data_IF_847351524872
#
_entry.id   IF_847351524872
#
_cell.length_a   1.000
_cell.length_b   1.000
_cell.length_c   1.000
_cell.angle_alpha   90.00
_cell.angle_beta   90.00
_cell.angle_gamma   90.00
#
_symmetry.space_group_name_H-M   'P 1'
#
loop_
_entity.id
_entity.type
_entity.pdbx_description
1 polymer ?
#
# COMPACT_ATOMS: atom_id res chain seq x y z
N UNK A 1 18.88 -11.15 0.67
CA UNK A 1 18.66 -10.95 1.49
C UNK A 1 19.15 -10.28 2.75
N UNK A 2 18.47 -10.33 4.23
CA UNK A 2 19.27 -9.98 5.18
C UNK A 2 19.94 -11.31 5.62
N UNK A 3 20.92 -11.73 6.31
CA UNK A 3 21.74 -12.93 6.66
C UNK A 3 20.66 -13.51 7.22
N UNK A 4 20.13 -14.82 7.53
CA UNK A 4 19.86 -15.62 8.13
C UNK A 4 21.02 -15.52 9.49
N UNK A 5 20.45 -15.26 10.72
CA UNK A 5 21.41 -15.70 11.51
C UNK A 5 22.22 -16.55 12.05
N UNK A 6 23.06 -17.06 12.20
CA UNK A 6 23.54 -18.33 12.47
C UNK A 6 23.02 -18.56 13.96
N UNK A 7 22.10 -19.32 14.09
CA UNK A 7 21.66 -19.84 15.13
C UNK A 7 20.30 -20.06 14.78
N UNK A 8 19.19 -20.28 13.79
CA UNK A 8 18.00 -20.22 14.00
C UNK A 8 17.77 -21.58 13.05
N UNK A 9 17.38 -22.37 13.77
CA UNK A 9 16.76 -23.56 13.51
C UNK A 9 15.57 -23.62 12.22
N UNK A 10 16.44 -24.48 11.33
CA UNK A 10 15.62 -24.16 10.13
C UNK A 10 14.23 -25.30 10.19
N UNK A 11 14.40 -26.52 10.87
CA UNK A 11 12.95 -27.04 11.46
C UNK A 11 11.91 -26.00 11.91
N UNK A 12 12.17 -25.25 12.94
CA UNK A 12 11.37 -24.17 13.61
C UNK A 12 10.55 -23.08 12.29
N UNK A 13 11.62 -22.61 11.55
CA UNK A 13 11.29 -21.95 10.32
C UNK A 13 10.41 -22.62 9.10
N UNK A 14 11.12 -24.23 9.17
CA UNK A 14 9.79 -24.61 8.29
C UNK A 14 8.00 -25.00 8.64
N UNK A 15 8.26 -25.30 10.07
CA UNK A 15 7.00 -25.35 11.03
C UNK A 15 6.32 -24.05 11.03
N UNK A 16 7.15 -22.90 11.28
CA UNK A 16 6.28 -21.71 10.87
C UNK A 16 5.75 -20.87 9.37
N UNK A 17 6.42 -21.51 8.52
CA UNK A 17 5.85 -21.71 6.97
C UNK A 17 4.56 -22.55 7.12
N UNK A 18 5.17 -23.63 7.34
CA UNK A 18 3.92 -24.71 6.76
C UNK A 18 2.49 -24.69 8.05
N UNK A 19 2.27 -24.45 9.06
CA UNK A 19 1.39 -24.16 9.73
C UNK A 19 0.88 -22.52 9.48
N UNK A 20 0.77 -22.50 8.64
CA UNK A 20 0.25 -21.06 8.05
C UNK A 20 -0.84 -22.25 7.32
N UNK A 21 -2.41 -21.39 7.56
CA UNK A 21 -3.20 -22.05 7.18
C UNK A 21 -3.67 -21.85 5.65
N UNK A 22 -2.97 -21.77 4.85
CA UNK A 22 -2.58 -21.54 3.77
C UNK A 22 -1.87 -22.93 2.61
N UNK A 23 -1.85 -22.67 1.95
CA UNK A 23 -1.02 -23.61 0.20
C UNK A 23 0.50 -23.16 0.69
N UNK A 24 1.21 -23.97 0.61
CA UNK A 24 2.69 -23.55 0.71
C UNK A 24 3.48 -24.95 -0.44
N UNK A 25 4.15 -23.86 -1.10
CA UNK A 25 4.79 -24.82 -2.45
C UNK A 25 6.41 -24.45 -2.26
N UNK A 26 7.17 -25.66 -2.02
CA UNK A 26 8.75 -25.89 -1.86
C UNK A 26 8.84 -26.24 -3.51
N UNK A 27 9.50 -25.67 -4.34
CA UNK A 27 10.34 -25.62 -5.65
C UNK A 27 11.51 -24.82 -5.90
N UNK A 28 11.82 -26.01 -6.75
CA UNK A 28 13.63 -25.25 -8.01
C UNK A 28 12.91 -24.35 -8.76
N UNK A 29 13.61 -23.41 -8.98
CA UNK A 29 13.25 -21.88 -9.89
C UNK A 29 13.30 -22.81 -11.56
N UNK A 30 14.14 -23.93 -11.83
CA UNK A 30 13.65 -24.44 -13.37
C UNK A 30 13.45 -25.59 -13.28
N UNK A 31 12.60 -25.95 -12.24
CA UNK A 31 11.88 -27.39 -12.14
C UNK A 31 10.95 -27.47 -13.89
N UNK A 32 10.70 -27.76 -14.46
CA UNK A 32 9.70 -27.98 -15.65
C UNK A 32 8.13 -28.51 -15.19
N UNK A 33 8.01 -28.68 -14.03
CA UNK A 33 6.76 -29.08 -13.52
C UNK A 33 6.13 -28.01 -12.80
N UNK A 34 6.96 -26.94 -12.30
CA UNK A 34 7.30 -25.58 -11.97
C UNK A 34 7.15 -24.84 -12.92
N UNK A 35 6.62 -23.98 -13.60
CA UNK A 35 7.45 -23.67 -14.72
C UNK A 35 6.23 -22.31 -14.55
N UNK A 36 7.07 -21.10 -14.96
CA UNK A 36 6.06 -19.82 -14.32
C UNK A 36 6.31 -19.71 -16.04
N UNK A 37 5.20 -19.50 -16.15
CA UNK A 37 4.29 -18.55 -17.74
C UNK A 37 4.25 -17.42 -16.94
N UNK A 38 4.41 -16.02 -17.78
CA UNK A 38 4.07 -14.52 -17.44
C UNK A 38 4.01 -14.33 -16.12
N UNK A 39 4.67 -14.65 -15.19
CA UNK A 39 4.67 -14.29 -13.39
C UNK A 39 3.08 -15.21 -13.12
N UNK A 40 3.13 -15.98 -13.45
CA UNK A 40 2.53 -17.42 -13.07
C UNK A 40 2.78 -18.84 -12.67
N UNK A 41 3.03 -19.60 -11.60
CA UNK A 41 3.35 -21.05 -11.72
C UNK A 41 2.25 -21.64 -12.66
N UNK A 42 2.33 -22.36 -13.34
CA UNK A 42 1.57 -23.13 -13.66
C UNK A 42 2.14 -24.89 -13.17
N UNK A 43 1.57 -25.60 -12.62
CA UNK A 43 1.98 -26.67 -12.07
C UNK A 43 1.11 -27.98 -12.89
N UNK A 44 0.95 -27.71 -14.00
CA UNK A 44 1.02 -28.92 -15.46
C UNK A 44 1.44 -29.16 -16.70
N UNK A 45 1.27 -30.66 -16.57
CA UNK A 45 1.98 -31.33 -18.00
C UNK A 45 0.58 -32.17 -19.08
N UNK A 46 0.05 -31.84 -19.57
CA UNK A 46 -0.98 -32.17 -20.81
C UNK A 46 -0.63 -31.33 -21.70
N UNK A 47 -0.04 -31.80 -22.69
CA UNK A 47 0.44 -31.19 -24.24
C UNK A 47 -1.32 -30.81 -25.03
N UNK A 48 -1.30 -29.89 -25.42
CA UNK A 48 -2.32 -29.58 -26.52
C UNK A 48 -1.87 -28.58 -27.53
N UNK A 49 -2.38 -28.98 -28.50
CA UNK A 49 -1.16 -28.26 -29.91
C UNK A 49 -1.67 -27.02 -29.99
N UNK A 50 -0.38 -26.02 -30.84
CA UNK A 50 -0.83 -24.68 -31.50
C UNK A 50 -1.72 -24.26 -32.47
N UNK A 51 -3.06 -23.55 -32.30
CA UNK A 51 -3.51 -23.02 -33.32
C UNK A 51 -5.07 -22.50 -32.82
N UNK A 52 -5.08 -21.27 -31.89
CA UNK A 52 -6.23 -20.71 -32.26
C UNK A 52 -6.85 -21.10 -30.72
N UNK A 53 -7.02 -19.99 -29.65
CA UNK A 53 -7.65 -19.98 -28.33
C UNK A 53 -6.88 -19.15 -27.02
N UNK A 54 -7.41 -18.18 -27.24
CA UNK A 54 -7.19 -17.72 -25.89
C UNK A 54 -7.48 -18.46 -24.40
N UNK A 55 -6.54 -19.21 -23.84
CA UNK A 55 -6.93 -19.86 -22.51
C UNK A 55 -7.11 -19.13 -21.64
N UNK A 56 -7.87 -18.81 -21.14
CA UNK A 56 -8.51 -18.21 -19.81
C UNK A 56 -7.81 -19.67 -18.64
N UNK A 57 -6.99 -19.04 -17.94
CA UNK A 57 -6.73 -20.40 -16.64
C UNK A 57 -7.72 -19.45 -15.18
N UNK A 58 -7.94 -20.20 -15.19
CA UNK A 58 -9.27 -19.97 -14.04
C UNK A 58 -8.74 -18.57 -13.00
N UNK A 59 -8.96 -17.67 -13.30
CA UNK A 59 -9.60 -17.30 -12.00
C UNK A 59 -10.37 -17.77 -11.19
N UNK A 60 -10.07 -18.27 -10.21
CA UNK A 60 -11.00 -18.96 -8.83
C UNK A 60 -11.96 -17.25 -8.73
N UNK A 61 -13.10 -17.33 -9.34
CA UNK A 61 -14.07 -16.65 -8.95
C UNK A 61 -14.70 -17.26 -7.76
N UNK A 62 -14.01 -17.51 -6.75
CA UNK A 62 -14.65 -17.51 -5.30
C UNK A 62 -13.65 -16.65 -4.73
N UNK A 63 -14.04 -15.63 -3.91
CA UNK A 63 -13.25 -15.27 -2.55
C UNK A 63 -12.57 -16.28 -2.08
N UNK A 64 -11.41 -15.83 -1.40
CA UNK A 64 -10.28 -16.27 -0.88
C UNK A 64 -9.51 -17.24 -1.75
N UNK A 65 -8.23 -16.91 -2.02
CA UNK A 65 -6.86 -17.20 -1.79
C UNK A 65 -5.86 -16.69 -2.27
N UNK A 66 -5.28 -15.71 -1.18
CA UNK A 66 -4.01 -14.79 -1.75
C UNK A 66 -3.06 -16.35 -2.24
N UNK A 67 -2.60 -16.56 -3.13
CA UNK A 67 -1.47 -17.06 -4.05
C UNK A 67 -0.10 -15.88 -4.76
N UNK A 68 0.61 -16.50 -3.32
CA UNK A 68 1.70 -15.00 -3.99
C UNK A 68 3.23 -16.71 -3.32
N UNK A 69 3.86 -16.23 -4.12
CA UNK A 69 4.98 -16.96 -4.20
C UNK A 69 5.87 -17.28 -2.85
N UNK A 70 6.44 -18.27 -2.05
CA UNK A 70 7.81 -18.17 -1.49
C UNK A 70 8.39 -19.34 -1.92
N UNK A 71 9.01 -18.78 -3.22
CA UNK A 71 10.38 -19.70 -4.09
C UNK A 71 11.50 -19.75 -3.20
N UNK A 72 11.52 -20.68 -2.26
CA UNK A 72 12.90 -20.75 -1.86
C UNK A 72 13.84 -21.73 -2.97
N UNK A 73 14.78 -20.60 -3.64
CA UNK A 73 15.33 -21.54 -4.71
C UNK A 73 16.35 -22.63 -4.45
N UNK A 74 16.19 -23.48 -4.53
CA UNK A 74 17.37 -24.36 -4.52
C UNK A 74 18.15 -24.21 -5.65
N UNK A 75 19.61 -23.62 -5.77
CA UNK A 75 19.95 -24.41 -6.61
C UNK A 75 20.43 -26.12 -7.10
N UNK A 76 20.44 -26.15 -8.19
CA UNK A 76 21.45 -27.76 -8.83
C UNK A 76 22.69 -28.33 -8.18
N UNK A 77 22.51 -29.63 -7.72
CA UNK A 77 23.69 -30.07 -7.52
C UNK A 77 24.56 -30.31 -8.41
N UNK A 78 26.01 -29.52 -9.33
CA UNK A 78 26.58 -29.56 -10.59
C UNK A 78 26.51 -31.04 -10.94
N UNK A 79 25.75 -31.19 -12.36
CA UNK A 79 26.48 -30.96 -13.53
C UNK A 79 25.69 -31.09 -14.44
N UNK A 80 25.90 -30.43 -15.79
CA UNK A 80 25.73 -29.80 -17.01
C UNK A 80 25.69 -29.11 -17.16
N UNK A 81 26.93 -29.10 -18.91
CA UNK A 81 27.68 -27.71 -19.18
C UNK A 81 27.00 -27.30 -19.86
N UNK A 82 26.85 -25.74 -20.44
CA UNK A 82 26.90 -24.80 -20.88
C UNK A 82 25.46 -23.87 -21.17
N UNK A 83 25.92 -22.62 -20.47
CA UNK A 83 24.97 -21.50 -20.94
C UNK A 83 24.16 -20.60 -19.45
N UNK A 84 24.97 -19.52 -19.71
CA UNK A 84 24.81 -18.83 -18.28
C UNK A 84 23.34 -17.97 -18.49
N UNK A 85 22.51 -17.71 -17.37
CA UNK A 85 21.82 -16.77 -17.00
C UNK A 85 22.54 -15.99 -16.05
N UNK A 86 22.63 -14.91 -15.78
CA UNK A 86 23.34 -13.90 -14.44
C UNK A 86 21.87 -13.39 -14.10
N UNK A 87 22.33 -13.89 -12.69
CA UNK A 87 21.18 -13.14 -12.05
C UNK A 87 20.98 -14.58 -10.87
N UNK A 88 20.83 -14.79 -10.45
CA UNK A 88 20.70 -15.85 -9.00
C UNK A 88 21.38 -14.84 -7.78
N UNK A 89 20.60 -14.55 -6.85
CA UNK A 89 20.97 -14.24 -5.65
C UNK A 89 21.85 -15.08 -4.72
N UNK A 90 23.00 -14.80 -4.50
CA UNK A 90 23.97 -15.67 -3.73
C UNK A 90 23.35 -16.51 -2.81
N UNK A 91 22.21 -16.03 -1.66
CA UNK A 91 21.73 -16.53 -0.71
C UNK A 91 20.92 -18.07 -1.27
N UNK A 92 20.71 -17.85 -2.31
CA UNK A 92 20.00 -19.56 -2.52
C UNK A 92 21.04 -20.36 -2.83
N UNK A 93 22.17 -20.25 -2.77
CA UNK A 93 23.55 -21.56 -2.98
C UNK A 93 23.72 -21.63 -1.52
N UNK A 94 23.74 -21.49 -0.35
CA UNK A 94 24.38 -21.27 0.83
C UNK A 94 23.06 -22.18 1.49
N UNK A 95 21.68 -22.00 1.63
CA UNK A 95 20.89 -22.25 2.13
C UNK A 95 19.67 -23.29 1.68
N UNK A 96 19.39 -23.15 0.67
CA UNK A 96 18.86 -24.81 -0.65
C UNK A 96 19.27 -26.25 0.17
N UNK A 97 20.59 -27.00 -0.09
CA UNK A 97 20.38 -28.19 0.36
C UNK A 97 19.92 -28.59 1.91
N UNK A 98 20.65 -27.53 2.99
CA UNK A 98 19.98 -27.42 4.49
C UNK A 98 18.26 -28.08 4.52
N UNK A 99 17.82 -26.77 3.80
CA UNK A 99 16.47 -26.93 3.66
C UNK A 99 15.52 -28.15 3.08
N UNK A 100 16.23 -28.49 1.83
CA UNK A 100 15.50 -29.53 1.45
C UNK A 100 16.29 -30.80 2.30
N UNK A 101 16.91 -31.22 2.80
CA UNK A 101 17.38 -31.64 4.14
C UNK A 101 16.00 -32.05 5.60
N UNK A 102 16.16 -30.62 5.62
CA UNK A 102 15.28 -30.50 6.49
C UNK A 102 13.73 -30.84 6.43
N UNK A 103 13.16 -30.59 5.01
CA UNK A 103 11.84 -30.97 4.20
C UNK A 103 12.01 -32.49 4.37
N UNK A 104 12.81 -32.82 3.66
CA UNK A 104 12.83 -34.26 3.85
C UNK A 104 12.90 -35.05 4.85
N UNK A 105 13.21 -34.44 5.81
CA UNK A 105 13.16 -35.28 7.60
C UNK A 105 11.71 -35.50 8.00
N UNK A 106 10.77 -34.32 7.20
CA UNK A 106 9.77 -33.92 7.67
C UNK A 106 8.81 -34.68 7.04
N UNK A 107 8.93 -34.42 5.44
CA UNK A 107 7.84 -35.26 4.98
C UNK A 107 8.28 -36.53 4.93
N UNK A 108 9.32 -37.34 4.99
CA UNK A 108 9.89 -38.68 4.28
C UNK A 108 10.08 -38.65 2.64
N UNK A 109 10.06 -37.40 2.01
CA UNK A 109 9.93 -37.66 0.55
C UNK A 109 11.23 -36.31 0.10
N UNK A 110 12.29 -36.54 -0.56
CA UNK A 110 13.55 -36.13 -1.20
C UNK A 110 12.93 -34.92 -2.32
N UNK A 111 11.99 -35.44 -3.08
CA UNK A 111 11.58 -34.59 -4.29
C UNK A 111 11.04 -33.20 -4.09
N UNK A 112 10.98 -32.81 -5.12
CA UNK A 112 10.48 -31.29 -5.32
C UNK A 112 9.55 -31.72 -6.66
N UNK A 113 8.27 -30.99 -6.14
CA UNK A 113 7.57 -29.86 -5.76
C UNK A 113 6.94 -30.71 -4.37
N UNK A 114 7.07 -30.26 -3.10
CA UNK A 114 6.49 -30.50 -2.06
C UNK A 114 5.37 -29.40 -1.54
N UNK A 115 4.18 -29.99 -1.54
CA UNK A 115 2.78 -29.28 -1.27
C UNK A 115 2.27 -29.31 -0.41
N UNK A 116 1.98 -28.45 0.77
CA UNK A 116 1.66 -28.74 2.10
C UNK A 116 -0.11 -27.53 1.80
N UNK A 117 -1.41 -28.14 2.77
CA UNK A 117 -2.27 -27.29 2.94
C UNK A 117 -2.42 -27.20 4.36
N UNK A 118 -2.34 -26.22 4.73
CA UNK A 118 -2.97 -25.75 6.51
C UNK A 118 -2.18 -26.67 7.09
N UNK A 119 -1.02 -27.02 6.80
CA UNK A 119 -0.30 -27.65 7.67
C UNK A 119 0.41 -29.06 7.39
N UNK A 120 -0.44 -29.87 6.67
CA UNK A 120 -0.40 -30.74 5.90
C UNK A 120 0.39 -31.32 4.62
N UNK A 121 1.09 -31.78 5.09
CA UNK A 121 1.78 -32.72 3.87
C UNK A 121 0.94 -33.33 2.36
N UNK A 122 0.88 -32.50 1.84
CA UNK A 122 -0.26 -33.02 0.31
C UNK A 122 0.48 -34.23 -0.92
N UNK A 123 1.81 -33.73 -0.64
CA UNK A 123 2.47 -34.78 -1.60
C UNK A 123 3.32 -33.91 -2.92
N UNK A 124 3.50 -34.98 -3.76
CA UNK A 124 4.55 -33.81 -4.87
C UNK A 124 3.28 -33.52 -6.05
N UNK A 125 3.86 -33.14 -7.12
CA UNK A 125 2.58 -32.55 -8.46
C UNK A 125 1.58 -33.65 -8.45
N UNK A 126 2.18 -34.63 -8.82
CA UNK A 126 1.17 -35.79 -8.99
C UNK A 126 -0.04 -36.09 -8.14
N UNK A 127 0.28 -36.20 -7.15
CA UNK A 127 -0.54 -36.33 -5.60
C UNK A 127 -1.54 -35.12 -5.74
N UNK A 128 -1.33 -33.68 -5.95
CA UNK A 128 -1.50 -32.76 -6.02
C UNK A 128 -3.01 -32.25 -7.43
N UNK A 129 -2.49 -32.87 -8.12
CA UNK A 129 -3.11 -32.92 -9.48
C UNK A 129 -4.18 -34.05 -9.07
N UNK A 130 -3.97 -35.42 -8.57
CA UNK A 130 -4.92 -36.03 -8.12
C UNK A 130 -5.92 -35.91 -7.27
N UNK A 131 -5.58 -34.87 -6.60
CA UNK A 131 -6.47 -34.78 -5.12
C UNK A 131 -7.13 -33.30 -6.20
N UNK A 132 -6.83 -32.28 -6.79
CA UNK A 132 -7.47 -31.72 -7.85
C UNK A 132 -8.65 -32.25 -8.95
N UNK A 133 -8.06 -32.84 -9.18
CA UNK A 133 -9.47 -34.31 -10.24
C UNK A 133 -10.17 -34.68 -9.58
N UNK A 134 -10.12 -34.93 -8.42
CA UNK A 134 -10.63 -35.96 -7.62
C UNK A 134 -11.64 -34.59 -6.47
N UNK A 135 -11.89 -33.10 -6.77
CA UNK A 135 -12.64 -32.14 -6.08
C UNK A 135 -12.17 -32.50 -4.90
N UNK A 136 -10.95 -32.80 -4.04
CA UNK A 136 -10.33 -32.90 -2.36
C UNK A 136 -9.71 -31.80 -2.08
N UNK A 137 -8.80 -31.30 -3.24
CA UNK A 137 -8.06 -30.59 -3.00
C UNK A 137 -9.24 -29.28 -2.49
N UNK A 138 -10.33 -28.85 -3.27
CA UNK A 138 -11.12 -27.85 -3.03
C UNK A 138 -11.90 -28.16 -1.52
N UNK A 139 -12.39 -29.54 -1.14
CA UNK A 139 -12.70 -29.66 -0.02
C UNK A 139 -11.65 -29.07 1.57
N UNK A 140 -10.10 -29.82 1.35
CA UNK A 140 -9.57 -29.66 1.82
C UNK A 140 -9.12 -27.59 2.14
N UNK A 141 -8.96 -27.19 1.26
CA UNK A 141 -8.76 -25.48 1.25
C UNK A 141 -10.08 -24.95 2.07
N UNK A 142 -11.65 -25.50 1.63
CA UNK A 142 -12.46 -25.27 2.13
C UNK A 142 -12.68 -25.57 3.89
N UNK A 143 -12.02 -26.35 4.03
CA UNK A 143 -11.66 -26.86 5.25
C UNK A 143 -10.31 -25.78 6.67
N UNK A 144 -9.55 -25.36 5.72
CA UNK A 144 -8.54 -24.68 6.33
C UNK A 144 -9.12 -23.29 7.10
N UNK A 145 -10.27 -22.83 6.73
CA UNK A 145 -10.61 -21.57 7.69
C UNK A 145 -11.61 -21.31 7.79
N UNK A 146 -12.02 -21.15 8.97
CA UNK A 146 -13.13 -20.95 9.92
C UNK A 146 -13.77 -19.31 9.16
N UNK A 147 -13.24 -18.29 8.16
CA UNK A 147 -13.37 -17.64 8.14
C UNK A 147 -13.78 -17.61 6.84
N UNK A 148 -14.93 -16.40 6.47
CA UNK A 148 -14.72 -16.09 4.78
C UNK A 148 -13.78 -15.75 4.11
N UNK A 149 -12.70 -15.00 4.77
CA UNK A 149 -11.66 -14.68 4.11
C UNK A 149 -9.92 -14.90 4.88
N UNK A 150 -9.15 -14.99 4.40
CA UNK A 150 -7.60 -15.00 5.33
C UNK A 150 -7.80 -13.92 5.59
N UNK A 151 -7.34 -12.66 4.72
CA UNK A 151 -7.05 -11.30 4.45
C UNK A 151 -8.36 -10.19 4.49
N UNK A 152 -8.87 -9.35 5.18
CA UNK A 152 -9.28 -8.25 4.66
C UNK A 152 -8.51 -7.09 5.30
N UNK A 153 -8.74 -6.24 3.90
CA UNK A 153 -7.82 -4.71 3.61
C UNK A 153 -9.08 -3.83 3.51
N UNK A 154 -8.94 -3.00 4.46
CA UNK A 154 -10.05 -1.76 4.69
C UNK A 154 -9.33 -0.68 3.76
N UNK A 155 -9.33 -0.42 2.81
CA UNK A 155 -8.73 0.74 1.86
C UNK A 155 -8.15 0.73 1.09
N UNK A 156 -8.84 1.02 -0.43
CA UNK A 156 -8.15 0.08 -1.15
C UNK A 156 -6.72 1.44 -2.24
N UNK A 157 -6.23 2.27 -1.28
CA UNK A 157 -5.26 3.06 -1.45
C UNK A 157 -3.87 2.49 -1.95
N UNK A 158 -2.78 2.97 -2.08
CA UNK A 158 -1.12 2.29 -2.83
C UNK A 158 -0.71 1.56 -1.99
N UNK A 159 -0.87 1.50 -0.57
CA UNK A 159 -0.45 0.20 0.67
C UNK A 159 -1.57 -0.61 0.94
N UNK A 160 -3.20 -0.62 0.62
CA UNK A 160 -4.27 -1.71 0.80
C UNK A 160 -4.45 -2.04 -0.40
N UNK A 161 -4.38 -1.70 -1.93
CA UNK A 161 -3.76 -2.59 -2.90
C UNK A 161 -2.64 -3.28 -2.98
N UNK A 162 -1.89 -2.88 -2.80
CA UNK A 162 -0.86 -3.66 -2.02
C UNK A 162 -0.67 -4.90 -1.70
N UNK A 163 -1.71 -4.90 -0.64
CA UNK A 163 -2.04 -5.66 0.62
C UNK A 163 -3.35 -6.60 0.23
N UNK A 164 -4.14 -6.28 -0.80
CA UNK A 164 -5.28 -7.26 -1.09
C UNK A 164 -5.93 -6.50 -2.57
N UNK A 165 -6.72 -7.25 -3.42
CA UNK A 165 -7.69 -7.05 -4.57
C UNK A 165 -9.17 -7.78 -4.20
N UNK A 166 -9.88 -6.85 -3.65
CA UNK A 166 -11.43 -7.40 -3.71
C UNK A 166 -12.30 -6.36 -3.69
N UNK A 167 -13.52 -5.88 -4.05
CA UNK A 167 -14.54 -4.67 -4.20
C UNK A 167 -15.70 -5.18 -4.48
N UNK A 168 -16.84 -4.86 -4.11
CA UNK A 168 -18.09 -4.70 -4.57
C UNK A 168 -18.95 -3.76 -4.57
N UNK A 169 -19.02 -3.12 -5.29
CA UNK A 169 -19.66 -1.79 -5.72
C UNK A 169 -21.06 -1.71 -5.50
N UNK A 170 -22.23 -2.71 -4.69
CA UNK A 170 -23.02 -2.38 -4.89
C UNK A 170 -24.00 -1.91 -3.38
N UNK A 171 -24.31 -1.30 -2.63
CA UNK A 171 -24.78 -1.24 -1.43
C UNK A 171 -25.58 -1.83 -0.60
N UNK A 172 -25.58 -2.93 -0.50
CA UNK A 172 -25.68 -4.66 -0.22
C UNK A 172 -24.98 -4.23 0.80
N UNK A 173 -25.40 -4.33 2.52
CA UNK A 173 -24.62 -4.52 3.81
C UNK A 173 -24.27 -5.97 3.52
N UNK A 174 -23.61 -6.48 3.64
CA UNK A 174 -23.03 -7.90 4.14
C UNK A 174 -22.09 -8.01 5.21
N UNK A 175 -22.45 -9.14 6.14
CA UNK A 175 -21.36 -9.61 6.75
C UNK A 175 -20.03 -10.62 6.52
N UNK A 176 -19.32 -10.45 6.61
CA UNK A 176 -17.34 -10.87 6.34
C UNK A 176 -17.20 -11.22 7.66
N UNK A 177 -16.65 -12.22 7.12
CA UNK A 177 -15.52 -12.96 8.68
C UNK A 177 -14.24 -13.09 8.28
N UNK A 178 -13.15 -12.68 8.80
CA UNK A 178 -12.10 -12.61 8.13
C UNK A 178 -10.87 -13.06 8.84
N UNK A 179 -9.53 -13.98 9.29
CA UNK A 179 -8.40 -14.22 9.92
C UNK A 179 -7.86 -13.06 10.56
N UNK A 180 -7.67 -12.00 9.33
CA UNK A 180 -6.58 -11.10 9.72
C UNK A 180 -6.89 -9.46 9.02
N UNK A 181 -6.96 -8.72 9.48
CA UNK A 181 -7.38 -7.26 9.01
C UNK A 181 -6.46 -6.19 8.60
N UNK A 182 -6.76 -5.51 7.89
CA UNK A 182 -5.39 -4.22 7.40
C UNK A 182 -6.06 -2.98 7.30
N UNK A 183 -5.84 -2.15 7.59
CA UNK A 183 -6.18 -0.47 7.93
C UNK A 183 -5.55 0.04 7.28
N UNK A 184 -5.66 0.13 5.73
CA UNK A 184 -5.25 0.97 4.52
C UNK A 184 -6.07 2.48 4.35
N UNK A 185 -7.02 2.87 5.16
CA UNK A 185 -8.02 4.04 4.43
C UNK A 185 -7.22 5.38 4.39
N UNK A 186 -5.94 5.70 4.41
CA UNK A 186 -5.16 6.73 4.43
C UNK A 186 -6.21 7.98 4.83
N UNK A 187 -6.10 9.29 4.45
CA UNK A 187 -6.50 10.32 5.10
C UNK A 187 -7.67 10.80 3.90
N UNK A 188 -7.88 12.13 4.23
CA UNK A 188 -8.82 13.22 3.55
C UNK A 188 -8.57 14.66 4.02
N UNK A 189 -8.86 15.35 3.11
CA UNK A 189 -8.16 16.75 3.31
C UNK A 189 -8.92 17.60 4.34
N UNK A 190 -8.44 18.22 5.21
CA UNK A 190 -8.98 19.42 6.39
C UNK A 190 -9.86 20.46 5.28
N UNK A 191 -11.01 20.58 6.16
CA UNK A 191 -11.29 22.23 6.12
C UNK A 191 -11.20 23.54 7.47
N UNK A 192 -10.74 24.14 7.31
CA UNK A 192 -10.88 24.81 8.62
C UNK A 192 -12.18 25.04 8.92
N UNK A 193 -12.96 25.22 10.01
CA UNK A 193 -13.80 25.62 10.91
C UNK A 193 -14.37 26.85 10.85
N UNK A 194 -14.47 27.64 9.50
CA UNK A 194 -14.88 28.86 9.04
C UNK A 194 -16.00 28.86 8.34
N UNK A 195 -17.13 29.74 8.42
CA UNK A 195 -18.36 29.74 7.84
C UNK A 195 -18.07 29.68 5.84
N UNK A 196 -18.67 28.82 5.45
CA UNK A 196 -18.33 28.72 3.50
C UNK A 196 -17.36 28.10 3.36
N UNK A 197 -16.50 27.38 4.29
CA UNK A 197 -15.52 27.18 3.71
C UNK A 197 -16.00 25.67 2.90
N UNK A 198 -16.76 24.28 3.52
CA UNK A 198 -17.23 23.83 3.26
C UNK A 198 -18.07 23.81 2.07
N UNK A 199 -18.85 24.93 1.82
CA UNK A 199 -19.87 25.11 0.62
C UNK A 199 -19.36 25.52 -0.70
N UNK A 200 -18.25 26.29 -0.75
CA UNK A 200 -17.53 27.04 -1.40
C UNK A 200 -16.34 27.02 -2.00
N UNK A 201 -15.66 26.23 -1.00
CA UNK A 201 -14.11 25.95 -1.32
C UNK A 201 -13.95 24.32 -1.64
N UNK A 202 -12.71 24.18 -2.31
CA UNK A 202 -12.44 23.03 -3.15
C UNK A 202 -11.31 22.54 -2.13
N UNK A 203 -10.70 21.13 -1.90
CA UNK A 203 -9.80 20.89 -1.80
C UNK A 203 -8.56 19.71 -3.56
N UNK A 204 -7.46 19.71 -3.32
CA UNK A 204 -6.98 18.81 -3.81
C UNK A 204 -7.68 17.42 -4.44
N UNK A 205 -8.89 17.13 -3.92
CA UNK A 205 -9.47 16.03 -4.14
C UNK A 205 -10.16 16.07 -5.55
N UNK A 206 -11.13 17.76 -5.14
CA UNK A 206 -12.01 18.21 -6.47
C UNK A 206 -10.88 19.10 -7.14
N UNK A 207 -9.60 19.26 -7.17
CA UNK A 207 -8.66 19.93 -8.30
C UNK A 207 -8.91 19.22 -9.53
N UNK A 208 -8.17 18.21 -9.48
CA UNK A 208 -7.91 17.37 -10.53
C UNK A 208 -9.10 16.83 -11.51
N UNK A 209 -10.11 17.00 -10.94
CA UNK A 209 -11.61 16.51 -11.65
C UNK A 209 -12.28 17.60 -11.75
N UNK A 210 -12.14 19.05 -11.95
CA UNK A 210 -12.74 20.31 -12.26
C UNK A 210 -12.99 20.00 -13.83
N UNK A 211 -14.16 20.37 -14.12
CA UNK A 211 -14.79 20.06 -15.21
C UNK A 211 -14.45 21.40 -16.13
N UNK A 212 -14.10 22.46 -15.13
CA UNK A 212 -13.85 24.11 -15.73
C UNK A 212 -12.71 24.75 -15.27
N UNK A 213 -12.26 25.72 -15.78
CA UNK A 213 -10.63 26.47 -15.22
C UNK A 213 -11.40 27.30 -13.99
N UNK A 214 -10.20 26.98 -13.15
CA UNK A 214 -10.59 27.08 -11.86
C UNK A 214 -10.44 28.92 -11.80
N UNK A 215 -9.64 29.49 -12.76
CA UNK A 215 -9.54 31.25 -12.97
C UNK A 215 -8.26 31.37 -11.86
N UNK A 216 -8.99 32.79 -11.33
CA UNK A 216 -8.49 33.39 -10.32
C UNK A 216 -8.30 32.71 -8.74
N UNK A 217 -6.95 32.09 -8.40
CA UNK A 217 -7.22 31.12 -7.26
C UNK A 217 -6.80 31.46 -6.22
N UNK A 218 -7.22 31.12 -5.24
CA UNK A 218 -6.42 31.28 -3.90
C UNK A 218 -6.52 30.03 -3.04
N UNK A 219 -4.57 29.94 -2.45
CA UNK A 219 -4.45 28.15 -2.39
C UNK A 219 -4.38 28.83 -0.67
N UNK A 220 -5.30 28.41 0.27
CA UNK A 220 -4.80 28.20 1.95
C UNK A 220 -4.20 27.02 2.34
N UNK A 221 -2.91 27.43 2.79
CA UNK A 221 -1.85 26.47 3.28
C UNK A 221 -0.40 26.59 2.93
N UNK A 222 0.19 25.93 3.31
CA UNK A 222 1.49 26.12 2.79
C UNK A 222 2.31 24.98 3.29
N UNK A 223 1.50 23.32 3.05
CA UNK A 223 2.11 22.07 2.50
C UNK A 223 2.72 21.81 1.35
N UNK A 224 3.47 21.10 1.22
CA UNK A 224 3.74 20.50 -0.25
C UNK A 224 2.62 20.44 -1.51
N UNK A 225 1.68 19.80 -1.29
CA UNK A 225 0.39 19.99 -1.70
C UNK A 225 -0.14 21.45 -2.09
N UNK A 226 -0.12 22.60 -0.86
CA UNK A 226 -0.52 24.16 -1.43
C UNK A 226 0.67 24.46 -2.52
N UNK A 227 1.89 24.50 -2.09
CA UNK A 227 2.87 24.91 -3.45
C UNK A 227 2.92 24.64 -4.18
N UNK A 228 2.43 23.06 -4.73
CA UNK A 228 2.88 22.56 -5.77
C UNK A 228 1.68 22.81 -6.82
N UNK A 229 0.40 22.52 -5.85
CA UNK A 229 -0.79 23.55 -6.41
C UNK A 229 -0.88 24.70 -7.09
N UNK A 230 -0.40 25.22 -5.74
CA UNK A 230 -0.30 26.55 -6.34
C UNK A 230 1.05 27.13 -7.74
N UNK A 231 1.82 26.00 -8.01
CA UNK A 231 3.23 26.29 -8.67
C UNK A 231 2.77 26.20 -10.10
N UNK A 232 1.77 24.69 -10.24
CA UNK A 232 1.08 24.47 -11.80
C UNK A 232 -0.12 25.27 -11.98
N UNK A 233 -0.44 25.90 -11.38
CA UNK A 233 -1.81 26.37 -11.64
C UNK A 233 -1.28 28.13 -12.15
N UNK A 234 -0.44 28.67 -11.54
CA UNK A 234 0.25 29.51 -11.85
C UNK A 234 0.99 29.05 -13.37
N UNK A 235 1.75 28.26 -13.68
CA UNK A 235 2.53 27.81 -14.85
C UNK A 235 1.52 27.80 -16.20
N UNK A 236 -0.10 27.36 -15.75
CA UNK A 236 -0.62 27.08 -16.45
C UNK A 236 -1.24 28.48 -17.04
N UNK A 237 -0.89 29.24 -16.43
CA UNK A 237 -1.05 30.81 -16.77
C UNK A 237 -2.39 31.54 -16.00
N UNK A 238 -2.83 31.21 -14.52
CA UNK A 238 -3.37 31.04 -13.54
C UNK A 238 -3.09 32.92 -13.09
N UNK A 239 -4.42 33.55 -12.36
CA UNK A 239 -3.96 34.10 -11.14
C UNK A 239 -3.99 33.63 -9.85
N UNK A 240 -2.67 33.56 -9.55
CA UNK A 240 -2.63 32.30 -7.91
C UNK A 240 -2.14 33.48 -6.90
N UNK A 241 -2.67 33.19 -5.95
CA UNK A 241 -2.28 33.77 -4.50
C UNK A 241 -2.07 32.94 -3.35
N UNK A 242 -0.94 32.72 -2.68
CA UNK A 242 -1.15 31.56 -0.96
C UNK A 242 -0.94 32.62 -0.10
N UNK A 243 -1.76 31.61 0.52
CA UNK A 243 -2.09 32.33 1.51
C UNK A 243 -1.61 31.52 3.04
N UNK A 244 -0.68 32.01 3.68
CA UNK A 244 0.03 30.92 5.06
C UNK A 244 -0.06 31.85 6.21
N UNK A 245 -0.51 30.93 7.03
CA UNK A 245 -0.43 31.20 8.30
C UNK A 245 0.84 31.79 9.27
N UNK A 246 1.70 31.10 8.50
CA UNK A 246 2.99 31.25 9.49
C UNK A 246 4.47 31.07 8.33
N UNK A 247 4.47 29.74 8.71
CA UNK A 247 6.26 29.22 7.22
C UNK A 247 5.86 28.15 6.51
N UNK A 248 6.57 27.94 5.39
CA UNK A 248 6.26 27.28 3.99
C UNK A 248 6.92 26.12 4.90
N UNK A 249 6.13 24.55 4.29
CA UNK A 249 7.09 23.41 4.26
C UNK A 249 7.16 22.87 5.58
N UNK A 250 6.56 23.45 6.79
CA UNK A 250 6.59 23.09 8.26
C UNK A 250 7.40 21.35 8.26
N UNK A 251 8.32 21.73 9.20
CA UNK A 251 9.03 20.09 8.99
C UNK A 251 9.98 19.92 7.98
N UNK A 252 10.38 20.62 6.88
CA UNK A 252 11.07 20.30 6.02
C UNK A 252 12.18 21.57 6.56
N UNK A 253 13.67 21.08 5.76
CA UNK A 253 14.43 22.35 6.08
C UNK A 253 14.07 24.12 5.42
N UNK A 254 14.13 25.12 6.65
CA UNK A 254 13.45 26.35 6.30
C UNK A 254 14.48 26.82 5.22
N UNK A 255 16.31 26.43 5.01
CA UNK A 255 16.47 26.93 4.01
C UNK A 255 16.16 26.95 2.45
N UNK A 256 15.57 25.63 2.31
CA UNK A 256 15.48 25.20 1.25
C UNK A 256 13.62 25.69 1.09
N UNK A 257 12.94 25.29 1.89
CA UNK A 257 11.44 26.04 2.31
C UNK A 257 11.17 27.51 1.13
N UNK A 258 12.30 28.34 2.23
CA UNK A 258 12.28 29.65 1.68
C UNK A 258 12.92 29.81 0.29
N UNK A 259 14.02 29.31 -0.01
CA UNK A 259 14.14 29.51 -1.56
C UNK A 259 13.04 29.19 -2.78
N UNK A 260 12.86 28.03 -2.24
CA UNK A 260 11.52 27.75 -2.95
C UNK A 260 10.13 28.69 -3.24
N UNK A 261 9.86 29.25 -1.94
CA UNK A 261 8.60 30.50 -1.93
C UNK A 261 9.53 31.66 -2.30
N UNK A 262 10.61 32.11 -2.65
CA UNK A 262 11.34 33.18 -3.52
C UNK A 262 11.48 32.76 -5.04
N UNK A 263 11.63 31.33 -5.16
CA UNK A 263 11.51 31.29 -6.90
C UNK A 263 10.12 31.57 -7.27
N UNK A 264 9.10 31.14 -6.39
CA UNK A 264 7.76 30.71 -6.60
C UNK A 264 6.77 32.43 -6.70
N UNK A 265 7.31 33.70 -6.17
CA UNK A 265 7.36 34.35 -6.05
C UNK A 265 7.85 35.47 -6.99
N UNK A 266 8.97 35.30 -7.29
CA UNK A 266 9.75 35.39 -8.72
C UNK A 266 8.52 35.35 -9.89
N UNK A 267 8.42 34.09 -10.32
CA UNK A 267 7.61 33.18 -11.02
C UNK A 267 5.93 34.33 -11.33
N UNK A 268 5.75 35.45 -10.23
CA UNK A 268 4.39 35.47 -10.11
C UNK A 268 3.54 35.12 -9.36
N UNK A 269 3.66 34.06 -8.17
CA UNK A 269 3.11 33.96 -7.40
C UNK A 269 2.55 34.42 -6.03
N UNK A 270 1.41 34.85 -5.82
CA UNK A 270 1.46 36.28 -4.65
C UNK A 270 1.50 35.63 -3.43
N UNK A 271 2.04 35.68 -2.50
CA UNK A 271 2.49 35.37 -1.03
C UNK A 271 1.33 36.37 -0.09
N UNK A 272 0.76 36.30 0.88
CA UNK A 272 -0.25 36.54 1.54
C UNK A 272 0.62 35.91 3.30
N UNK A 273 1.16 36.58 3.84
CA UNK A 273 1.90 35.92 4.93
C UNK A 273 2.35 36.50 6.09
N UNK A 274 1.96 36.54 7.62
CA UNK A 274 0.68 35.75 7.80
C UNK A 274 -0.19 36.06 7.72
N UNK A 275 -1.24 35.24 7.70
CA UNK A 275 -2.78 35.71 7.31
C UNK A 275 -3.47 34.06 7.33
N UNK A 276 -5.16 34.10 7.68
CA UNK A 276 -5.82 33.13 8.33
C UNK A 276 -7.00 33.93 7.64
N UNK A 277 -7.64 32.68 6.31
CA UNK A 277 -8.74 32.99 6.26
C UNK A 277 -10.30 33.03 7.48
N UNK A 278 -11.14 34.10 7.49
CA UNK A 278 -12.12 33.84 8.63
C UNK A 278 -13.47 33.55 8.06
N UNK A 279 -13.69 33.84 6.82
CA UNK A 279 -15.21 34.13 5.91
C UNK A 279 -15.31 33.65 4.92
N UNK A 280 -15.53 32.68 4.25
CA UNK A 280 -15.97 32.78 2.19
C UNK A 280 -17.74 32.95 2.39
N UNK A 281 -17.70 33.71 1.12
CA UNK A 281 -19.33 34.61 0.51
C UNK A 281 -19.32 34.23 -0.51
N UNK A 282 -19.89 33.66 -1.33
CA UNK A 282 -20.32 33.76 -2.66
C UNK A 282 -20.95 34.24 -3.32
N UNK A 283 -20.67 35.23 -4.51
CA UNK A 283 -21.32 36.87 -4.77
C UNK A 283 -21.57 36.10 -6.23
N UNK A 284 -21.05 35.46 -6.95
CA UNK A 284 -21.80 35.04 -7.84
C UNK A 284 -21.50 33.31 -8.51
N UNK A 285 -22.77 33.43 -8.84
CA UNK A 285 -23.17 31.99 -9.11
C UNK A 285 -22.39 31.28 -10.75
N UNK A 286 -21.59 30.66 -10.83
CA UNK A 286 -21.00 30.41 -12.07
C UNK A 286 -19.87 28.87 -12.05
N UNK A 287 -19.20 28.71 -13.43
CA UNK A 287 -18.12 28.10 -13.17
C UNK A 287 -17.11 28.49 -14.33
N UNK A 288 -16.06 29.28 -14.07
CA UNK A 288 -16.48 29.13 -12.27
C UNK A 288 -17.03 30.81 -12.07
N UNK A 289 -17.39 30.60 -10.58
CA UNK A 289 -18.21 31.73 -9.80
C UNK A 289 -17.01 32.93 -9.47
N UNK A 290 -17.91 33.51 -8.54
CA UNK A 290 -16.88 34.63 -7.98
C UNK A 290 -17.30 34.21 -6.36
N UNK A 291 -16.02 34.33 -5.33
CA UNK A 291 -16.32 34.17 -4.08
C UNK A 291 -15.56 35.15 -3.43
N UNK A 292 -15.96 35.99 -2.39
CA UNK A 292 -15.75 37.06 -1.69
C UNK A 292 -14.51 35.93 -0.55
N UNK A 293 -13.73 36.50 0.00
CA UNK A 293 -12.54 35.88 1.28
C UNK A 293 -12.46 37.12 2.14
N UNK A 294 -12.56 36.75 3.43
CA UNK A 294 -12.18 37.84 4.13
C UNK A 294 -11.34 36.71 4.99
N UNK A 295 -10.34 37.61 5.67
CA UNK A 295 -9.13 36.75 5.95
C UNK A 295 -8.35 38.06 7.23
N UNK A 296 -7.76 37.10 8.63
CA UNK A 296 -7.05 38.25 9.18
C UNK A 296 -5.65 38.26 8.70
N UNK A 297 -5.16 39.34 8.45
CA UNK A 297 -3.58 39.31 8.23
C UNK A 297 -3.26 40.31 9.20
N UNK A 298 -2.67 39.59 10.11
CA UNK A 298 -1.80 40.26 11.71
C UNK A 298 -2.69 41.40 12.05
N UNK A 299 -3.94 40.76 12.58
CA UNK A 299 -5.06 41.53 12.81
C UNK A 299 -5.75 42.91 11.94
N UNK A 300 -5.34 42.94 11.05
CA UNK A 300 -5.97 43.79 9.66
C UNK A 300 -7.05 42.96 9.49
N UNK A 301 -7.98 43.42 8.57
CA UNK A 301 -9.12 42.67 7.77
C UNK A 301 -8.55 42.66 6.78
N UNK A 302 -8.25 41.77 5.91
CA UNK A 302 -8.52 41.49 4.32
C UNK A 302 -9.70 40.95 3.41
N UNK A 303 -9.97 41.58 2.59
CA UNK A 303 -10.84 41.29 1.79
C UNK A 303 -10.94 41.38 -0.06
N UNK A 304 -11.03 39.99 -0.39
CA UNK A 304 -10.59 39.70 -1.75
C UNK A 304 -11.29 38.58 -2.28
N UNK A 305 -11.42 38.97 -3.80
CA UNK A 305 -12.44 38.10 -4.38
C UNK A 305 -11.22 36.76 -5.51
N UNK A 306 -12.04 35.94 -5.39
CA UNK A 306 -11.52 34.82 -6.07
C UNK A 306 -12.47 34.20 -7.00
N UNK A 307 -12.18 33.59 -8.17
CA UNK A 307 -12.63 32.12 -8.80
C UNK A 307 -12.89 31.23 -7.81
N UNK A 308 -11.70 30.88 -7.39
CA UNK A 308 -11.51 29.30 -6.52
C UNK A 308 -10.94 29.31 -5.54
N UNK A 309 -11.40 29.27 -4.44
CA UNK A 309 -10.90 29.01 -3.04
C UNK A 309 -10.05 27.31 -2.98
N UNK A 310 -8.81 27.05 -2.92
CA UNK A 310 -8.43 25.73 -2.77
C UNK A 310 -7.43 25.69 -0.90
N UNK A 311 -8.54 24.77 -0.40
CA UNK A 311 -7.89 24.47 0.93
C UNK A 311 -7.02 22.98 0.88
N UNK A 312 -5.65 23.64 1.59
CA UNK A 312 -4.56 22.51 1.40
C UNK A 312 -3.78 22.65 3.22
N UNK A 313 -4.49 22.89 3.98
CA UNK A 313 -4.73 23.21 5.37
C UNK A 313 -3.66 21.76 6.04
N UNK A 314 -3.76 20.43 5.76
CA UNK A 314 -3.58 19.50 5.74
C UNK A 314 -4.37 18.28 6.09
N UNK A 315 -4.26 16.70 6.10
CA UNK A 315 -5.21 16.11 6.16
C UNK A 315 -5.45 15.40 7.42
N UNK A 316 -6.76 14.33 7.26
CA UNK A 316 -6.99 14.16 8.58
C UNK A 316 -7.14 12.46 8.23
N UNK A 317 -6.54 11.61 9.32
CA UNK A 317 -6.92 9.99 8.89
C UNK A 317 -8.75 9.64 9.01
N UNK A 318 -8.43 8.73 8.20
CA UNK A 318 -10.04 8.38 8.16
C UNK A 318 -9.94 7.36 9.30
N UNK A 319 -10.03 7.67 10.17
CA UNK A 319 -10.34 5.96 11.39
C UNK A 319 -11.45 6.39 12.54
N UNK A 320 -12.07 7.31 11.92
CA UNK A 320 -13.46 7.73 12.85
C UNK A 320 -15.05 7.32 11.95
N UNK A 321 -15.83 6.52 12.70
CA UNK A 321 -17.38 6.36 12.15
C UNK A 321 -16.63 4.59 11.48
N UNK A 322 -15.48 4.16 11.49
CA UNK A 322 -15.39 2.73 10.67
C UNK A 322 -15.51 1.30 12.14
N UNK A 323 -15.86 1.87 13.52
CA UNK A 323 -16.05 0.69 14.41
C UNK A 323 -14.52 0.53 15.51
N UNK A 324 -13.41 1.38 15.34
CA UNK A 324 -12.63 0.72 16.08
C UNK A 324 -12.21 1.06 17.57
N UNK A 325 -13.37 1.89 18.29
CA UNK A 325 -13.74 1.68 19.33
C UNK A 325 -14.27 0.48 19.62
N UNK A 326 -14.85 -0.24 18.63
CA UNK A 326 -15.82 -1.26 19.42
C UNK A 326 -14.60 -2.35 19.24
N UNK A 327 -14.08 -2.63 18.65
CA UNK A 327 -13.01 -4.00 18.36
C UNK A 327 -11.38 -3.79 19.21
N UNK A 328 -11.57 -2.99 20.40
CA UNK A 328 -10.46 -2.45 20.85
C UNK A 328 -8.87 -1.40 19.97
N UNK A 329 -9.19 -1.37 18.84
CA UNK A 329 -8.11 -0.67 18.11
C UNK A 329 -7.98 0.97 18.67
N UNK A 330 -6.38 0.99 19.20
CA UNK A 330 -6.04 2.06 19.99
C UNK A 330 -5.87 3.47 19.13
N UNK A 331 -6.16 4.10 19.10
CA UNK A 331 -6.06 5.64 18.19
C UNK A 331 -5.43 6.70 18.77
N UNK A 332 -4.72 7.34 18.19
CA UNK A 332 -3.85 8.43 19.40
C UNK A 332 -5.26 9.54 18.88
N UNK A 333 -5.49 10.05 20.09
CA UNK A 333 -6.76 10.99 19.96
C UNK A 333 -6.35 12.50 19.35
N UNK A 334 -5.25 12.54 19.49
CA UNK A 334 -4.25 13.85 18.74
C UNK A 334 -3.94 14.20 17.30
N UNK A 335 -3.31 12.72 16.94
CA UNK A 335 -3.13 12.67 15.22
C UNK A 335 -4.13 12.20 14.69
N UNK A 336 -5.30 11.85 15.64
CA UNK A 336 -6.55 10.65 14.80
C UNK A 336 -6.03 9.15 13.99
N UNK A 337 -4.43 9.36 14.23
CA UNK A 337 -3.88 7.86 13.87
C UNK A 337 -3.95 6.92 14.61
N UNK A 338 -3.14 5.66 13.54
CA UNK A 338 -3.48 4.65 14.88
C UNK A 338 -1.89 3.95 14.88
N UNK A 339 -1.51 4.09 16.30
CA UNK A 339 0.15 3.45 16.44
C UNK A 339 0.25 1.96 16.01
N UNK A 340 1.35 1.77 15.67
CA UNK A 340 1.66 0.45 15.50
C UNK A 340 3.37 -0.13 15.66
N UNK A 341 3.70 -1.37 15.89
CA UNK A 341 5.00 -1.54 16.17
C UNK A 341 4.98 -2.98 14.81
N UNK A 342 5.67 -2.96 14.24
CA UNK A 342 5.88 -3.74 12.58
C UNK A 342 4.26 -3.78 11.66
N UNK A 343 4.01 -2.80 11.55
CA UNK A 343 2.53 -2.50 11.04
C UNK A 343 1.24 -3.34 11.99
N UNK A 344 1.48 -3.53 13.02
CA UNK A 344 0.60 -4.72 13.85
C UNK A 344 0.21 -3.85 15.17
N UNK A 345 -1.27 -3.05 15.16
CA UNK A 345 -2.10 -2.55 16.16
C UNK A 345 -2.05 -3.20 17.16
N UNK A 346 -3.12 -2.54 18.23
CA UNK A 346 -3.23 -3.24 19.78
C UNK A 346 -3.65 -4.19 19.67
N UNK A 347 -4.45 -4.59 18.72
CA UNK A 347 -5.06 -5.86 18.28
C UNK A 347 -4.14 -6.90 17.01
N UNK A 348 -4.30 -7.95 17.73
CA UNK A 348 -3.24 -9.00 17.16
C UNK A 348 -3.29 -8.82 15.71
N UNK A 349 -4.72 -9.35 15.25
CA UNK A 349 -5.11 -9.52 14.25
C UNK A 349 -5.39 -8.47 13.22
N UNK A 350 -5.16 -6.91 13.43
CA UNK A 350 -5.53 -6.26 13.30
C UNK A 350 -4.13 -5.15 12.99
N UNK A 351 -3.96 -4.92 11.90
CA UNK A 351 -2.56 -4.41 11.08
C UNK A 351 -3.01 -3.38 10.47
N UNK A 352 -1.92 -1.96 10.17
CA UNK A 352 -2.35 -0.66 9.79
C UNK A 352 -1.15 -0.45 8.95
N UNK A 353 -1.45 0.10 7.70
CA UNK A 353 -0.32 0.58 6.96
C UNK A 353 -0.63 1.71 6.34
N UNK A 354 0.24 2.47 5.63
CA UNK A 354 0.68 3.89 5.27
C UNK A 354 -0.08 4.92 5.86
N UNK A 355 -0.91 5.87 5.64
CA UNK A 355 -1.16 7.56 6.14
C UNK A 355 -2.02 7.06 7.32
N UNK A 356 -2.50 5.86 7.68
CA UNK A 356 -3.47 5.77 8.89
C UNK A 356 -2.13 5.66 10.05
N UNK A 357 -0.88 5.50 9.94
CA UNK A 357 -0.47 5.18 10.95
C UNK A 357 0.64 6.51 11.41
N UNK A 358 0.29 5.81 13.19
CA UNK A 358 0.92 7.58 13.42
C UNK A 358 2.47 7.28 13.37
N UNK A 359 3.16 8.68 13.69
CA UNK A 359 4.67 8.93 13.35
C UNK A 359 5.45 8.19 12.06
N UNK A 360 4.67 7.73 11.06
CA UNK A 360 5.23 7.51 10.05
C UNK A 360 5.12 7.94 8.54
N UNK A 361 6.50 8.29 7.89
CA UNK A 361 6.45 8.91 6.52
C UNK A 361 4.91 8.86 5.52
N UNK A 362 4.50 9.62 5.95
CA UNK A 362 3.01 10.15 4.28
C UNK A 362 3.12 9.90 3.07
N UNK A 363 3.87 8.61 2.63
CA UNK A 363 4.25 9.02 1.15
C UNK A 363 4.19 7.33 0.70
N UNK A 364 3.26 7.45 -0.80
CA UNK A 364 2.87 5.96 -1.80
C UNK A 364 4.24 5.02 -1.57
N UNK A 365 5.46 5.10 -1.73
CA UNK A 365 6.52 4.33 -2.04
C UNK A 365 6.50 3.64 -0.27
N UNK A 366 6.13 4.38 0.51
CA UNK A 366 7.03 3.71 2.30
C UNK A 366 5.20 2.47 2.58
N UNK A 367 4.04 3.39 2.13
CA UNK A 367 2.99 2.16 2.24
C UNK A 367 2.68 1.07 1.16
N UNK A 368 3.46 1.64 -0.09
CA UNK A 368 3.38 -0.01 -1.05
C UNK A 368 3.98 -0.67 -0.28
N UNK A 369 6.16 -0.60 0.12
CA UNK A 369 6.91 -1.10 0.77
C UNK A 369 6.37 -1.56 2.38
N UNK A 370 5.93 -0.97 2.98
CA UNK A 370 4.84 -1.09 4.02
C UNK A 370 4.15 -2.66 3.65
N UNK A 371 3.08 -2.64 3.04
CA UNK A 371 2.02 -3.63 2.44
C UNK A 371 2.56 -4.48 2.00
N UNK A 372 3.95 -4.24 1.24
CA UNK A 372 4.48 -5.67 1.30
C UNK A 372 5.16 -6.46 1.71
N UNK A 373 6.14 -5.65 2.09
CA UNK A 373 6.46 -7.04 3.38
C UNK A 373 6.00 -6.86 4.34
N UNK A 374 4.78 -6.18 4.88
CA UNK A 374 3.55 -6.90 5.94
C UNK A 374 3.29 -8.41 5.35
N UNK A 375 3.04 -8.79 3.70
CA UNK A 375 1.91 -9.46 3.36
C UNK A 375 2.80 -10.68 3.40
N UNK A 376 4.21 -10.41 2.80
CA UNK A 376 5.14 -11.32 3.31
C UNK A 376 5.44 -11.98 4.74
N UNK A 377 5.22 -10.78 5.53
CA UNK A 377 5.35 -11.71 7.20
C UNK A 377 4.34 -12.41 7.28
N UNK A 378 3.33 -12.47 6.86
CA UNK A 378 1.78 -12.83 7.36
C UNK A 378 1.57 -13.96 6.51
N UNK A 379 2.24 -14.31 4.88
CA UNK A 379 1.74 -15.50 4.49
C UNK A 379 3.10 -15.93 3.31
N UNK A 380 4.23 -14.79 3.23
CA UNK A 380 5.64 -15.30 3.06
C UNK A 380 6.49 -16.07 3.56
N UNK A 381 6.51 -15.99 4.49
CA UNK A 381 7.08 -16.88 6.02
C UNK A 381 8.47 -15.74 6.00
N UNK A 382 8.41 -14.30 6.06
CA UNK A 382 9.51 -13.33 5.68
C UNK A 382 9.32 -12.68 7.45
N UNK A 383 10.64 -12.71 7.55
CA UNK A 383 10.68 -11.69 8.94
C UNK A 383 10.75 -10.12 8.39
N UNK A 384 11.05 -10.17 7.70
CA UNK A 384 11.82 -8.32 6.62
C UNK A 384 10.94 -7.24 7.56
N UNK A 385 10.99 -6.49 8.14
CA UNK A 385 9.90 -4.94 8.51
C UNK A 385 10.48 -3.99 7.49
N UNK A 386 9.87 -3.15 7.70
CA UNK A 386 10.12 -1.89 6.86
C UNK A 386 11.07 -0.94 7.72
N UNK A 387 11.99 -0.93 7.51
CA UNK A 387 13.17 -0.13 8.01
C UNK A 387 12.89 0.91 8.61
N UNK A 388 13.23 1.33 10.26
CA UNK A 388 13.03 2.43 11.16
C UNK A 388 13.66 3.96 10.18
N UNK A 389 13.02 4.52 11.12
CA UNK A 389 13.44 5.82 10.61
C UNK A 389 14.62 5.97 10.52
N UNK A 390 15.62 5.46 10.41
CA UNK A 390 16.97 5.60 9.66
C UNK A 390 17.30 6.53 8.43
N UNK A 391 17.86 7.59 8.37
CA UNK A 391 17.65 8.72 7.28
C UNK A 391 18.01 7.80 5.77
N UNK A 392 18.44 6.17 5.54
CA UNK A 392 18.30 5.75 4.71
C UNK A 392 17.31 5.53 3.38
N UNK A 393 15.99 5.09 4.01
CA UNK A 393 14.69 5.29 3.55
C UNK A 393 14.07 6.44 2.95
N UNK A 394 14.44 7.63 3.03
CA UNK A 394 13.77 8.91 1.97
C UNK A 394 15.03 8.91 1.41
N UNK A 395 16.18 8.85 1.23
CA UNK A 395 17.48 9.28 0.21
C UNK A 395 17.53 8.17 -0.91
N UNK A 396 17.29 6.94 -0.53
CA UNK A 396 16.99 5.91 -1.94
C UNK A 396 16.14 6.46 -2.82
N UNK A 397 14.30 6.37 -2.34
CA UNK A 397 13.53 6.99 -3.05
C UNK A 397 13.23 8.17 -3.68
N UNK A 398 13.65 9.27 -2.97
CA UNK A 398 13.98 10.71 -3.97
C UNK A 398 14.94 10.34 -5.03
N UNK A 399 15.60 9.78 -5.13
CA UNK A 399 16.48 9.88 -6.35
C UNK A 399 16.47 8.85 -7.33
N UNK A 400 15.01 7.57 -7.21
CA UNK A 400 14.68 6.94 -8.24
C UNK A 400 13.83 7.24 -9.26
N UNK A 401 12.91 8.62 -8.99
CA UNK A 401 12.25 9.18 -9.72
C UNK A 401 12.27 10.61 -10.64
N UNK A 402 13.37 10.59 -11.63
CA UNK A 402 13.92 11.02 -12.08
C UNK A 402 14.76 10.57 -13.86
#
# INVERSE_FOLDING_TARGET
MPPIQNGTNLSETIEKIVKSNTVVIFSLSDDPVCKQRDGRIDVWGAGCDPRGMHTRLLPLCCSNVAVEESLLRIPPSRQCSSGSPSGASSDAEEYGPPLQDALSQRTGVSGLPQVFVGGEFLGGSEDTAVAYAKGNLGNLLAGLSDYDYDLVVIGGGSGGLAASKVTDKKGKEKFITASDFILAMGERPKYPDIPGAREYAITSDDLFFLPHCPGKTLVVGASYVALECAGFLKAMGMDVTVMVRSILLRGFDQDMAERIGTYMAEEGIRFIRPCVPTKLERVEEGSPGRIVVTADADGKELVEEYNTVLFAVGRESCTRGIGLEKVGVEVNLKSGKVPAVAERTSVNHIFAVGDVLDGRPELTPVAIQAGTLLARRLYGGSDVQVGGPSHSLCLSFLLGTF
#
